data_IF_721155235834
#
_entry.id   IF_721155235834
#
_cell.length_a   1.000
_cell.length_b   1.000
_cell.length_c   1.000
_cell.angle_alpha   90.00
_cell.angle_beta   90.00
_cell.angle_gamma   90.00
#
_symmetry.space_group_name_H-M   'P 1'
#
loop_
_entity.id
_entity.type
_entity.pdbx_description
1 polymer ?
#
# COMPACT_ATOMS: atom_id res chain seq x y z
N UNK A 1 -12.51 -28.17 35.17
CA UNK A 1 -12.02 -27.23 34.91
C UNK A 1 -12.02 -26.59 33.73
N UNK A 2 -13.01 -25.77 33.44
CA UNK A 2 -13.25 -25.22 32.01
C UNK A 2 -11.97 -24.39 32.16
N UNK A 3 -10.85 -24.38 31.04
CA UNK A 3 -10.31 -23.95 30.90
C UNK A 3 -10.90 -22.57 30.08
N UNK A 4 -10.78 -21.56 30.50
CA UNK A 4 -11.16 -20.06 30.11
C UNK A 4 -10.19 -20.49 28.69
N UNK A 5 -10.68 -20.20 27.52
CA UNK A 5 -10.03 -19.46 26.45
C UNK A 5 -9.92 -17.88 26.42
N UNK A 6 -8.34 -17.92 26.56
CA UNK A 6 -8.09 -16.77 26.41
C UNK A 6 -8.56 -15.85 25.13
N UNK A 7 -8.79 -14.73 25.96
CA UNK A 7 -9.46 -13.67 24.39
C UNK A 7 -8.36 -13.07 24.07
N UNK A 8 -7.97 -13.28 22.66
CA UNK A 8 -7.19 -12.80 21.76
C UNK A 8 -7.82 -11.73 21.09
N UNK A 9 -6.96 -10.42 21.17
CA UNK A 9 -7.44 -9.31 20.12
C UNK A 9 -7.29 -10.03 18.84
N UNK A 10 -7.60 -8.90 17.51
CA UNK A 10 -7.45 -9.23 15.94
C UNK A 10 -6.54 -8.10 15.71
N UNK A 11 -5.99 -8.68 14.77
CA UNK A 11 -4.77 -8.03 13.71
C UNK A 11 -5.83 -7.72 12.92
N UNK A 12 -6.47 -6.56 12.71
CA UNK A 12 -6.61 -5.85 11.46
C UNK A 12 -5.79 -5.29 10.08
N UNK A 13 -5.71 -5.48 9.39
CA UNK A 13 -5.12 -4.99 8.09
C UNK A 13 -5.89 -3.97 7.29
N UNK A 14 -5.93 -2.47 7.40
CA UNK A 14 -7.27 -1.42 6.98
C UNK A 14 -6.79 -1.04 5.69
N UNK A 15 -7.12 -0.79 4.32
CA UNK A 15 -6.60 -0.04 3.10
C UNK A 15 -7.30 1.01 3.35
N UNK A 16 -6.69 2.13 3.73
CA UNK A 16 -7.35 3.38 3.81
C UNK A 16 -7.53 4.13 2.08
N UNK A 17 -7.04 3.63 1.46
CA UNK A 17 -7.38 3.74 -0.14
C UNK A 17 -5.79 5.08 -0.30
N UNK A 18 -5.84 5.45 -1.59
CA UNK A 18 -4.27 6.24 -2.20
C UNK A 18 -4.43 7.24 -1.49
N UNK A 19 -5.25 7.77 -1.69
CA UNK A 19 -5.12 9.63 -0.61
C UNK A 19 -5.78 10.14 -0.36
N UNK A 20 -6.95 10.10 -1.12
CA UNK A 20 -8.33 10.91 -0.95
C UNK A 20 -9.00 10.07 -0.19
N UNK A 21 -9.38 11.03 1.61
CA UNK A 21 -9.77 10.26 2.29
C UNK A 21 -11.43 10.10 1.73
N UNK A 22 -11.99 10.17 1.32
CA UNK A 22 -13.37 9.99 0.66
C UNK A 22 -13.38 8.71 -0.38
N UNK A 23 -12.09 8.32 -0.30
CA UNK A 23 -11.84 6.82 -0.87
C UNK A 23 -11.96 5.45 -0.01
N UNK A 24 -11.69 6.34 1.38
CA UNK A 24 -11.93 5.23 2.87
C UNK A 24 -13.14 4.14 2.41
N UNK A 25 -13.04 3.27 2.58
CA UNK A 25 -14.52 2.10 2.57
C UNK A 25 -15.24 2.66 3.74
N UNK A 26 -16.19 2.36 4.29
CA UNK A 26 -17.46 2.61 5.34
C UNK A 26 -16.77 1.25 6.16
N UNK A 27 -16.48 0.08 5.69
CA UNK A 27 -15.75 -0.88 6.70
C UNK A 27 -14.89 -0.40 7.28
N UNK A 28 -13.53 0.13 6.23
CA UNK A 28 -12.14 0.91 6.69
C UNK A 28 -12.45 1.70 8.03
N UNK A 29 -13.26 2.65 7.95
CA UNK A 29 -13.85 3.71 8.78
C UNK A 29 -14.50 2.80 10.67
N UNK A 30 -15.31 2.07 9.90
CA UNK A 30 -15.82 1.51 11.32
C UNK A 30 -15.32 0.63 12.34
N UNK A 31 -13.69 -0.02 11.57
CA UNK A 31 -12.74 -0.67 11.66
C UNK A 31 -11.87 0.06 12.92
N UNK A 32 -11.18 1.20 11.76
CA UNK A 32 -10.52 2.18 12.35
C UNK A 32 -10.89 2.61 14.12
N UNK A 33 -12.17 3.43 13.91
CA UNK A 33 -12.95 3.62 15.17
C UNK A 33 -13.20 2.87 16.02
N UNK A 34 -13.69 1.23 15.39
CA UNK A 34 -13.71 0.18 16.63
C UNK A 34 -12.51 -0.02 17.32
N UNK A 35 -11.02 -0.19 16.76
CA UNK A 35 -10.37 -0.57 17.36
C UNK A 35 -9.89 0.02 18.54
N UNK A 36 -9.05 -0.28 19.75
CA UNK A 36 -8.54 0.73 20.58
C UNK A 36 -6.68 1.37 19.75
N UNK A 37 -6.28 0.75 18.97
CA UNK A 37 -4.81 0.64 19.25
C UNK A 37 -4.89 0.53 17.62
N UNK A 38 -4.28 1.44 17.07
CA UNK A 38 -3.67 2.12 15.69
C UNK A 38 -2.29 1.87 15.59
N UNK A 39 -2.42 1.34 14.62
CA UNK A 39 -0.71 0.82 14.21
C UNK A 39 -0.44 1.51 13.11
N UNK A 40 0.80 2.20 12.60
CA UNK A 40 0.82 2.37 11.01
C UNK A 40 2.49 1.95 10.45
N UNK A 41 2.58 2.36 9.36
CA UNK A 41 4.38 2.23 8.78
C UNK A 41 4.65 3.99 8.97
N UNK A 42 5.86 4.07 9.98
CA UNK A 42 6.19 5.33 9.94
C UNK A 42 7.15 5.39 9.35
N UNK A 43 7.67 6.38 8.17
CA UNK A 43 9.01 7.16 7.80
C UNK A 43 9.83 7.56 8.77
N UNK A 44 11.28 7.36 8.12
CA UNK A 44 12.39 8.07 9.17
C UNK A 44 12.20 9.41 9.77
N UNK A 45 11.54 10.15 8.96
CA UNK A 45 10.65 11.86 9.34
C UNK A 45 9.63 11.61 10.76
N UNK A 46 9.33 10.47 10.96
CA UNK A 46 7.70 10.30 11.82
C UNK A 46 6.90 10.46 11.04
N UNK A 47 6.61 10.73 9.89
CA UNK A 47 5.32 10.32 9.29
C UNK A 47 4.85 8.86 9.08
N UNK A 48 3.33 9.25 9.32
CA UNK A 48 2.61 8.13 9.09
C UNK A 48 1.21 8.22 8.27
N UNK A 49 1.67 8.22 6.97
CA UNK A 49 0.87 9.44 5.77
C UNK A 49 -0.70 8.26 5.70
N UNK A 50 -0.48 7.18 5.81
CA UNK A 50 -2.15 6.40 5.90
C UNK A 50 -2.97 6.46 6.88
N UNK A 51 -1.98 6.90 8.15
CA UNK A 51 -3.21 7.17 9.54
C UNK A 51 -3.60 8.64 9.52
N UNK A 52 -2.79 9.65 8.47
CA UNK A 52 -2.87 10.83 8.08
C UNK A 52 -4.20 11.28 7.31
N UNK A 53 -4.34 10.16 6.19
CA UNK A 53 -5.51 9.80 5.53
C UNK A 53 -6.76 9.74 6.48
N UNK A 54 -6.63 8.67 7.63
CA UNK A 54 -7.29 7.80 7.51
C UNK A 54 -7.84 8.87 8.85
N UNK A 55 -7.16 9.76 9.45
CA UNK A 55 -7.80 10.61 10.01
C UNK A 55 -8.64 12.07 9.86
N UNK A 56 -8.65 12.13 8.62
CA UNK A 56 -10.12 12.69 7.78
C UNK A 56 -11.01 12.53 7.58
N UNK A 57 -11.25 11.56 7.61
CA UNK A 57 -12.47 10.30 7.21
C UNK A 57 -13.13 9.92 8.70
N UNK A 58 -12.23 9.45 9.68
CA UNK A 58 -12.52 8.20 10.98
C UNK A 58 -12.65 9.39 12.21
N UNK A 59 -12.87 9.29 13.21
CA UNK A 59 -13.14 9.41 14.51
C UNK A 59 -11.73 8.57 14.99
N UNK A 60 -10.42 9.26 15.32
CA UNK A 60 -8.95 8.02 15.55
C UNK A 60 -8.74 9.29 17.05
N UNK A 61 -9.49 9.91 17.88
CA UNK A 61 -9.22 10.92 19.18
C UNK A 61 -9.20 9.61 19.79
N UNK A 62 -8.36 9.56 21.02
CA UNK A 62 -7.76 9.08 22.56
C UNK A 62 -7.51 7.30 22.16
N UNK A 63 -7.10 7.40 20.79
CA UNK A 63 -6.62 5.72 20.84
C UNK A 63 -5.19 5.70 20.76
N UNK A 64 -4.97 4.69 20.97
CA UNK A 64 -3.05 4.61 21.35
C UNK A 64 -2.73 4.12 19.68
N UNK A 65 -1.93 5.06 19.49
CA UNK A 65 -0.87 5.20 18.45
C UNK A 65 0.53 4.26 18.25
N UNK A 66 0.95 3.20 17.56
CA UNK A 66 1.87 2.15 17.34
C UNK A 66 2.35 2.84 16.30
N UNK A 67 3.46 3.37 16.38
CA UNK A 67 4.65 3.71 14.87
C UNK A 67 5.12 2.48 14.79
N UNK A 68 4.87 1.71 13.23
CA UNK A 68 5.79 0.30 12.87
C UNK A 68 6.93 1.03 11.76
N UNK A 69 8.29 0.29 12.16
CA UNK A 69 9.23 0.44 11.24
C UNK A 69 9.51 -0.44 10.18
N UNK A 70 9.58 -0.23 8.97
CA UNK A 70 10.04 -1.21 8.22
C UNK A 70 11.50 -0.69 7.16
N UNK A 71 12.16 -1.63 7.04
CA UNK A 71 13.84 -1.14 6.66
C UNK A 71 13.34 -1.18 4.81
N UNK A 72 13.82 -0.11 4.52
CA UNK A 72 14.01 0.52 3.16
C UNK A 72 15.13 -1.07 2.14
N UNK A 73 16.03 -1.05 3.23
CA UNK A 73 17.31 -2.35 2.63
C UNK A 73 16.41 -3.68 2.20
N UNK A 74 17.37 -3.64 0.63
CA UNK A 74 17.15 -5.15 -0.50
C UNK A 74 17.51 -6.39 0.90
N UNK A 75 18.47 -6.29 1.49
CA UNK A 75 18.72 -7.55 2.46
C UNK A 75 17.65 -7.95 3.09
N UNK A 76 17.09 -9.77 2.72
CA UNK A 76 16.07 -10.40 3.26
C UNK A 76 16.16 -10.56 4.90
N UNK A 77 17.16 -10.56 5.32
CA UNK A 77 17.27 -11.03 6.59
C UNK A 77 17.19 -9.87 7.72
N UNK A 78 17.83 -8.44 7.24
CA UNK A 78 17.28 -7.44 7.32
C UNK A 78 15.76 -6.72 7.47
N UNK A 79 15.12 -6.99 6.28
CA UNK A 79 13.42 -7.32 6.09
C UNK A 79 12.77 -8.66 7.42
N UNK A 80 13.33 -9.78 7.22
CA UNK A 80 12.75 -10.31 8.42
C UNK A 80 12.57 -9.73 9.49
N UNK A 81 13.77 -9.28 10.09
CA UNK A 81 14.47 -8.99 11.13
C UNK A 81 12.99 -7.69 11.51
N UNK A 82 12.95 -6.86 10.57
CA UNK A 82 11.76 -5.45 10.56
C UNK A 82 10.39 -5.69 10.64
N UNK A 83 10.26 -7.05 10.29
CA UNK A 83 8.65 -7.64 10.21
C UNK A 83 8.69 -8.32 11.80
N UNK A 84 9.69 -8.91 12.33
CA UNK A 84 9.61 -9.68 13.33
C UNK A 84 9.21 -8.83 14.30
N UNK A 85 10.19 -7.70 14.57
CA UNK A 85 10.08 -6.78 15.29
C UNK A 85 8.78 -5.91 15.34
N UNK A 86 8.12 -5.81 14.01
CA UNK A 86 7.01 -4.86 14.15
C UNK A 86 5.56 -5.63 14.18
N UNK A 87 6.13 -7.18 14.46
CA UNK A 87 4.71 -8.33 14.69
C UNK A 87 4.96 -7.92 16.27
N UNK A 88 6.49 -8.01 16.60
CA UNK A 88 6.28 -8.02 18.73
C UNK A 88 6.12 -6.78 18.90
N UNK A 89 5.87 -5.70 18.60
CA UNK A 89 5.80 -4.70 18.99
C UNK A 89 3.76 -5.22 19.14
N UNK A 90 3.26 -5.38 18.19
CA UNK A 90 1.65 -5.73 18.35
C UNK A 90 1.27 -6.64 18.77
N UNK A 91 1.91 -7.70 19.41
CA UNK A 91 1.54 -8.94 20.27
C UNK A 91 1.04 -8.63 21.49
N UNK A 92 1.70 -7.66 22.36
CA UNK A 92 1.02 -7.81 23.75
C UNK A 92 -0.23 -6.62 23.86
N UNK A 93 -0.62 -6.08 23.09
CA UNK A 93 -1.87 -5.48 22.53
C UNK A 93 -3.05 -6.83 22.72
N UNK A 94 -2.77 -7.63 21.39
CA UNK A 94 -3.34 -8.76 20.62
C UNK A 94 -3.31 -9.70 22.21
N UNK A 95 -2.63 -10.03 23.07
CA UNK A 95 -2.15 -10.80 24.12
C UNK A 95 -3.34 -10.14 25.20
N UNK A 96 -3.31 -8.82 25.21
CA UNK A 96 -4.23 -8.31 26.21
C UNK A 96 -5.34 -8.64 25.89
N UNK A 97 -5.86 -8.90 24.35
CA UNK A 97 -7.43 -9.25 24.17
C UNK A 97 -8.12 -7.51 23.79
N UNK A 98 -6.65 -6.72 23.02
CA UNK A 98 -7.40 -5.75 22.65
C UNK A 98 -6.78 -5.63 20.73
N UNK A 99 -7.96 -5.43 20.54
CA UNK A 99 -7.90 -4.91 18.85
C UNK A 99 -7.06 -4.10 18.15
N UNK A 100 -6.34 -4.61 17.37
CA UNK A 100 -5.21 -3.21 16.97
C UNK A 100 -5.39 -3.33 15.28
N UNK A 101 -5.82 -2.20 14.78
CA UNK A 101 -6.39 -2.06 13.25
C UNK A 101 -4.17 -1.33 12.41
N UNK A 102 -4.08 -2.26 11.63
CA UNK A 102 -2.71 -1.42 10.87
C UNK A 102 -3.22 -0.51 9.83
N UNK A 103 -3.20 0.76 9.65
CA UNK A 103 -3.65 1.36 8.64
C UNK A 103 -2.48 1.60 6.97
N UNK A 104 -3.21 1.31 6.57
CA UNK A 104 -2.42 0.36 4.96
C UNK A 104 -2.48 1.67 3.78
N UNK A 105 -1.70 2.41 2.40
CA UNK A 105 -2.10 2.73 2.14
C UNK A 105 -2.23 2.52 0.82
N UNK A 106 -3.28 2.75 0.36
CA UNK A 106 -3.94 1.90 -0.69
C UNK A 106 -5.21 0.53 -0.22
N UNK A 107 -4.44 -0.60 -0.86
CA UNK A 107 -4.92 -1.85 -0.60
C UNK A 107 -3.94 -2.89 0.56
N UNK A 108 -4.85 -3.65 1.10
CA UNK A 108 -4.03 -4.86 1.98
C UNK A 108 -3.36 -5.68 0.99
N UNK A 109 -4.17 -6.17 0.02
CA UNK A 109 -3.50 -7.18 -0.81
C UNK A 109 -1.99 -7.16 -1.76
N UNK A 110 -2.30 -5.70 -1.91
CA UNK A 110 -0.96 -5.06 -3.09
C UNK A 110 -0.12 -4.23 -2.40
N UNK A 111 1.33 -5.25 -2.26
CA UNK A 111 2.02 -4.94 -2.19
C UNK A 111 2.68 -4.22 -0.34
N UNK A 112 1.67 -4.71 0.27
CA UNK A 112 1.67 -4.31 1.54
C UNK A 112 2.53 -5.32 2.80
N UNK A 113 3.24 -4.75 3.48
CA UNK A 113 3.47 -4.73 4.66
C UNK A 113 3.10 -5.28 5.59
N UNK A 114 1.79 -5.35 5.85
CA UNK A 114 0.35 -6.07 6.36
C UNK A 114 0.61 -7.35 6.55
N UNK A 115 0.58 -8.11 5.01
CA UNK A 115 0.60 -9.40 4.91
C UNK A 115 2.07 -9.78 5.51
N UNK A 116 2.94 -9.39 5.64
CA UNK A 116 4.28 -9.91 7.08
C UNK A 116 3.87 -10.59 8.11
N UNK A 117 3.43 -9.35 8.56
CA UNK A 117 3.05 -9.35 9.72
C UNK A 117 1.97 -10.33 10.19
N UNK A 118 0.76 -10.21 9.61
CA UNK A 118 -0.18 -11.26 9.90
C UNK A 118 0.32 -13.03 9.41
N UNK A 119 1.08 -12.74 8.21
CA UNK A 119 1.77 -14.69 8.06
C UNK A 119 2.27 -14.83 9.76
N UNK A 120 3.24 -13.80 10.29
CA UNK A 120 4.08 -14.42 11.48
C UNK A 120 2.78 -14.19 12.71
N UNK A 121 1.97 -13.59 12.82
CA UNK A 121 0.63 -13.68 13.67
C UNK A 121 -0.03 -14.71 13.40
N UNK A 122 -0.59 -14.74 12.35
CA UNK A 122 -1.37 -15.87 12.43
C UNK A 122 -0.81 -17.43 12.36
N UNK A 123 0.22 -17.63 12.52
CA UNK A 123 1.66 -18.72 12.62
C UNK A 123 1.73 -18.72 14.37
N UNK A 124 1.48 -17.84 15.34
CA UNK A 124 1.50 -17.43 16.30
C UNK A 124 -0.17 -17.90 16.99
N UNK A 125 -1.17 -17.95 15.95
CA UNK A 125 -2.64 -18.13 16.86
C UNK A 125 -3.15 -17.03 16.50
N UNK A 126 -2.76 -15.56 16.51
CA UNK A 126 -3.84 -14.67 16.44
C UNK A 126 -4.65 -14.08 15.11
N UNK A 127 -5.65 -14.02 15.69
CA UNK A 127 -6.91 -13.48 14.65
C UNK A 127 -6.31 -12.65 13.62
N UNK A 128 -6.38 -12.57 12.33
CA UNK A 128 -6.11 -11.76 11.40
C UNK A 128 -7.13 -11.29 10.18
N UNK A 129 -7.45 -10.10 10.07
CA UNK A 129 -8.47 -10.48 9.00
C UNK A 129 -8.00 -8.71 7.96
N UNK A 130 -7.96 -8.80 6.82
CA UNK A 130 -7.72 -7.80 6.05
C UNK A 130 -9.39 -7.12 5.47
N UNK A 131 -9.33 -5.73 5.52
CA UNK A 131 -10.17 -4.88 5.61
C UNK A 131 -9.58 -4.36 3.89
N UNK A 132 -10.48 -4.42 2.54
CA UNK A 132 -9.98 -4.14 1.37
C UNK A 132 -9.92 -2.54 1.42
N UNK A 133 -8.99 -1.78 0.84
CA UNK A 133 -9.03 -0.42 0.34
C UNK A 133 -9.38 -0.35 -0.75
N UNK A 134 -8.87 1.22 -1.91
CA UNK A 134 -9.58 1.10 -3.07
C UNK A 134 -7.94 1.27 -3.33
N UNK A 135 -7.05 0.51 -4.52
CA UNK A 135 -5.79 0.45 -4.71
C UNK A 135 -5.09 1.50 -5.38
N UNK A 136 -3.93 2.27 -5.30
CA UNK A 136 -3.80 3.63 -5.73
C UNK A 136 -4.21 3.45 -7.59
N UNK A 137 -3.55 2.39 -8.03
CA UNK A 137 -3.79 2.08 -9.56
C UNK A 137 -5.62 2.23 -10.45
N UNK A 138 -6.19 2.29 -9.48
CA UNK A 138 -7.68 2.30 -9.67
C UNK A 138 -8.13 4.00 -9.55
N UNK A 139 -7.51 4.71 -8.26
CA UNK A 139 -7.68 5.77 -8.42
C UNK A 139 -7.17 6.82 -9.84
N UNK A 140 -5.52 6.27 -9.80
CA UNK A 140 -5.07 6.93 -10.62
C UNK A 140 -5.43 6.41 -12.45
N UNK A 141 -6.11 5.22 -12.69
CA UNK A 141 -7.04 5.12 -13.87
C UNK A 141 -8.28 6.12 -13.81
N UNK A 142 -9.07 6.72 -12.78
CA UNK A 142 -9.76 7.19 -12.77
C UNK A 142 -9.52 9.19 -13.23
N UNK A 143 -8.09 8.98 -12.11
CA UNK A 143 -7.68 10.38 -12.47
C UNK A 143 -7.05 11.20 -14.11
N UNK A 144 -6.61 9.68 -14.12
CA UNK A 144 -6.33 9.73 -16.28
C UNK A 144 -7.57 9.49 -16.88
N UNK A 145 -9.14 9.25 -16.21
CA UNK A 145 -10.15 8.71 -17.55
C UNK A 145 -9.98 7.87 -18.42
N UNK A 146 -9.11 6.66 -17.48
CA UNK A 146 -8.62 5.73 -18.87
C UNK A 146 -9.22 4.60 -18.06
N UNK A 147 -9.68 3.84 -18.52
CA UNK A 147 -9.65 2.23 -18.47
C UNK A 147 -8.82 1.42 -18.00
N UNK A 148 -8.46 0.46 -17.53
CA UNK A 148 -7.44 -0.14 -16.62
C UNK A 148 -7.32 -1.38 -18.07
N UNK A 149 -8.53 -1.82 -18.39
CA UNK A 149 -8.46 -2.91 -19.46
C UNK A 149 -10.00 -3.38 -19.83
N UNK A 150 -9.59 -4.31 -20.96
CA UNK A 150 -11.01 -4.51 -21.66
C UNK A 150 -11.17 -6.06 -21.48
N UNK A 151 -12.53 -6.64 -22.08
CA UNK A 151 -13.21 -7.53 -20.90
C UNK A 151 -12.09 -9.00 -21.33
N UNK A 152 -11.35 -9.11 -22.44
CA UNK A 152 -10.58 -10.16 -22.63
C UNK A 152 -9.00 -9.97 -22.68
N UNK A 153 -8.65 -8.34 -22.23
CA UNK A 153 -7.13 -8.14 -22.52
C UNK A 153 -6.42 -8.55 -20.67
N UNK A 154 -5.78 -9.11 -20.59
CA UNK A 154 -4.90 -9.11 -19.47
C UNK A 154 -4.30 -8.06 -18.84
N UNK A 155 -4.43 -8.02 -17.32
CA UNK A 155 -3.82 -6.86 -16.43
C UNK A 155 -2.57 -7.25 -15.55
N UNK A 156 -1.66 -6.54 -16.18
CA UNK A 156 -0.02 -7.09 -15.05
C UNK A 156 -0.45 -5.82 -14.03
N UNK A 157 0.27 -6.52 -12.95
CA UNK A 157 0.26 -5.41 -11.86
C UNK A 157 1.79 -5.06 -11.46
N UNK A 158 3.09 -4.64 -11.95
CA UNK A 158 4.68 -4.77 -11.62
C UNK A 158 4.88 -4.07 -10.90
N UNK A 159 5.71 -4.49 -10.21
CA UNK A 159 6.87 -3.85 -9.57
C UNK A 159 7.97 -2.48 -10.01
N UNK A 160 7.91 -1.44 -10.32
CA UNK A 160 8.68 -0.59 -10.92
C UNK A 160 10.23 -0.82 -10.77
N UNK A 161 10.50 -1.37 -9.13
CA UNK A 161 11.87 -0.97 -8.99
C UNK A 161 12.25 -2.30 -8.95
N UNK A 162 13.31 -2.25 -8.31
CA UNK A 162 14.81 -3.75 -8.17
C UNK A 162 15.38 -3.66 -9.25
N UNK A 163 15.19 -4.92 -10.04
CA UNK A 163 16.05 -5.31 -12.04
C UNK A 163 14.73 -4.52 -12.81
N UNK A 164 13.42 -3.81 -12.05
CA UNK A 164 12.16 -3.61 -13.23
C UNK A 164 11.52 -4.35 -13.40
N UNK A 165 10.67 -4.28 -14.57
CA UNK A 165 10.03 -5.34 -15.20
C UNK A 165 9.83 -6.12 -15.81
N UNK A 166 11.40 -5.73 -16.97
CA UNK A 166 12.40 -6.71 -17.53
C UNK A 166 11.03 -6.78 -18.64
N UNK A 167 11.66 -8.18 -19.08
CA UNK A 167 10.38 -8.92 -20.25
C UNK A 167 8.82 -8.79 -20.24
N UNK A 168 8.41 -9.06 -18.36
CA UNK A 168 6.93 -9.09 -18.62
C UNK A 168 6.44 -7.50 -19.11
N UNK A 169 6.89 -6.77 -19.45
CA UNK A 169 6.66 -5.68 -20.53
C UNK A 169 5.82 -5.99 -21.44
N UNK A 170 6.77 -7.11 -22.21
CA UNK A 170 5.94 -7.27 -23.64
C UNK A 170 5.27 -8.52 -23.95
N UNK A 171 4.45 -8.73 -22.39
CA UNK A 171 3.55 -9.92 -22.19
C UNK A 171 2.42 -9.27 -22.79
N UNK A 172 1.40 -9.68 -23.63
CA UNK A 172 0.09 -9.29 -23.64
C UNK A 172 -0.64 -8.38 -22.80
N UNK A 173 -1.81 -7.33 -22.86
CA UNK A 173 -2.23 -6.75 -22.61
C UNK A 173 -1.85 -5.17 -21.60
N UNK A 174 -2.50 -4.91 -20.75
CA UNK A 174 -2.04 -3.78 -19.72
C UNK A 174 -1.19 -3.99 -19.36
N UNK A 175 -0.41 -3.00 -18.55
CA UNK A 175 0.52 -3.41 -17.29
C UNK A 175 0.32 -2.09 -16.37
N UNK A 176 0.63 -2.03 -14.99
CA UNK A 176 0.53 -0.91 -13.53
C UNK A 176 1.59 -0.87 -13.56
N UNK A 177 2.63 -0.38 -13.48
CA UNK A 177 3.96 -0.24 -13.04
C UNK A 177 4.17 0.47 -11.64
N UNK A 178 4.18 0.18 -10.37
CA UNK A 178 4.00 0.74 -8.90
C UNK A 178 5.65 0.98 -8.26
N UNK A 179 5.37 1.78 -7.92
CA UNK A 179 7.04 1.75 -6.88
C UNK A 179 8.06 2.38 -7.88
N UNK A 180 7.92 2.61 -8.88
CA UNK A 180 9.56 2.98 -9.98
C UNK A 180 10.23 3.25 -9.36
N UNK A 181 10.21 4.80 -8.48
CA UNK A 181 10.85 5.70 -7.75
C UNK A 181 12.54 5.49 -8.16
N UNK A 182 13.70 4.92 -7.56
CA UNK A 182 15.24 5.66 -8.17
C UNK A 182 15.02 4.81 -9.42
N UNK A 183 14.43 4.14 -9.75
CA UNK A 183 14.35 2.90 -11.51
C UNK A 183 13.81 3.91 -12.17
N UNK A 184 12.96 4.90 -11.96
CA UNK A 184 12.20 5.54 -12.85
C UNK A 184 12.93 5.94 -14.51
N UNK A 185 14.25 6.40 -14.36
CA UNK A 185 15.11 7.05 -15.87
C UNK A 185 15.18 5.52 -16.48
N UNK A 186 15.38 4.68 -15.65
CA UNK A 186 15.30 2.94 -15.96
C UNK A 186 14.53 2.51 -17.04
N UNK A 187 13.23 2.68 -16.22
CA UNK A 187 11.95 2.49 -16.87
C UNK A 187 11.88 3.86 -17.88
N UNK A 188 11.52 4.72 -18.13
CA UNK A 188 11.45 5.66 -18.96
C UNK A 188 12.36 5.22 -20.36
N UNK A 189 13.55 4.91 -20.44
CA UNK A 189 14.69 4.24 -21.30
C UNK A 189 13.54 3.01 -22.03
N UNK A 190 13.11 1.85 -21.29
CA UNK A 190 12.61 1.25 -21.58
C UNK A 190 11.45 1.37 -22.37
N UNK A 191 10.66 2.44 -21.82
CA UNK A 191 9.41 2.73 -22.78
C UNK A 191 9.59 3.67 -24.17
N UNK A 192 10.84 4.42 -24.07
CA UNK A 192 11.03 4.93 -24.94
C UNK A 192 11.61 4.28 -25.88
N UNK A 193 12.35 3.13 -25.84
CA UNK A 193 12.73 1.59 -27.01
C UNK A 193 11.92 1.13 -27.75
N UNK A 194 10.60 1.28 -26.74
CA UNK A 194 9.07 0.34 -27.55
C UNK A 194 8.27 1.55 -27.92
N UNK A 195 8.66 2.55 -27.78
CA UNK A 195 7.54 4.11 -28.61
C UNK A 195 6.32 3.86 -27.73
N UNK A 196 6.50 3.67 -26.60
CA UNK A 196 5.15 3.94 -25.50
C UNK A 196 5.10 4.83 -24.16
N UNK A 197 5.83 5.53 -24.60
CA UNK A 197 5.93 7.29 -24.03
C UNK A 197 4.54 7.81 -24.02
N UNK A 198 3.63 7.50 -25.45
CA UNK A 198 2.52 8.55 -25.38
C UNK A 198 1.70 8.31 -25.00
N UNK A 199 1.68 6.56 -25.12
CA UNK A 199 0.52 5.84 -24.35
C UNK A 199 0.39 5.25 -22.95
N UNK A 200 1.81 6.14 -22.29
CA UNK A 200 1.76 6.17 -21.08
C UNK A 200 1.65 6.81 -20.18
N UNK A 201 0.69 6.94 -19.57
CA UNK A 201 -0.17 7.81 -18.29
C UNK A 201 0.44 7.65 -17.15
N UNK A 202 0.39 8.41 -16.13
CA UNK A 202 1.40 8.83 -15.10
C UNK A 202 0.61 9.80 -13.90
N UNK A 203 0.44 9.10 -12.58
CA UNK A 203 0.02 9.73 -12.01
C UNK A 203 1.26 9.73 -10.28
N UNK A 204 1.14 10.98 -10.22
CA UNK A 204 2.32 10.99 -8.30
C UNK A 204 2.03 11.54 -7.16
N UNK A 205 1.50 10.99 -6.10
CA UNK A 205 0.96 11.59 -5.23
C UNK A 205 -0.37 11.41 -4.92
N UNK A 206 -1.01 10.45 -5.96
CA UNK A 206 -2.45 10.76 -6.56
C UNK A 206 -3.21 10.87 -4.67
N UNK A 207 -4.12 11.73 -5.10
CA UNK A 207 -5.15 12.67 -3.73
C UNK A 207 -4.44 12.51 -2.81
N UNK A 208 -2.91 13.02 -2.67
CA UNK A 208 -2.21 13.15 -2.06
C UNK A 208 -1.31 15.17 -2.48
N UNK A 209 -1.40 15.78 -1.51
CA UNK A 209 -0.56 17.04 -0.77
C UNK A 209 0.61 16.69 -2.48
N UNK A 210 0.71 17.57 -3.76
CA UNK A 210 1.54 17.73 -4.79
C UNK A 210 1.39 16.89 -5.44
N UNK A 211 0.05 16.54 -5.68
CA UNK A 211 -0.48 15.14 -7.09
C UNK A 211 0.49 16.06 -8.08
N UNK A 212 0.89 15.32 -9.05
CA UNK A 212 0.96 15.41 -10.24
C UNK A 212 0.70 14.98 -11.75
N UNK A 213 -0.07 15.02 -12.75
CA UNK A 213 -0.78 13.85 -13.44
C UNK A 213 -0.76 14.47 -14.75
N UNK A 214 0.35 13.22 -15.73
CA UNK A 214 0.76 13.27 -16.97
C UNK A 214 -0.08 12.22 -17.57
N UNK A 215 -0.79 12.41 -18.89
CA UNK A 215 -1.57 11.74 -19.64
C UNK A 215 -0.76 10.95 -20.85
N UNK A 216 0.14 11.77 -21.16
CA UNK A 216 1.33 11.11 -21.70
C UNK A 216 2.75 11.35 -21.23
N UNK A 217 3.53 10.25 -20.98
CA UNK A 217 4.89 10.15 -20.92
C UNK A 217 5.98 10.97 -21.70
N UNK A 218 5.64 11.57 -22.86
CA UNK A 218 6.15 12.31 -23.42
C UNK A 218 6.41 13.92 -22.63
N UNK A 219 5.94 14.56 -22.03
CA UNK A 219 5.82 15.80 -20.70
C UNK A 219 6.34 15.17 -19.50
N UNK A 220 7.16 13.86 -19.76
CA UNK A 220 7.61 13.21 -18.71
C UNK A 220 8.45 14.09 -17.66
N UNK A 221 8.79 13.72 -16.20
CA UNK A 221 9.54 14.67 -15.65
C UNK A 221 10.97 14.08 -15.22
N UNK A 222 11.77 14.71 -15.05
CA UNK A 222 13.09 14.35 -14.69
C UNK A 222 13.10 12.79 -14.09
N UNK A 223 12.49 13.30 -12.45
CA UNK A 223 12.49 12.16 -11.58
C UNK A 223 10.97 11.93 -10.96
N UNK A 224 11.21 10.87 -10.34
CA UNK A 224 9.49 10.60 -9.88
C UNK A 224 9.68 10.22 -8.39
N UNK A 225 9.08 10.38 -7.72
CA UNK A 225 8.73 9.86 -6.74
C UNK A 225 8.80 8.69 -5.91
N UNK A 226 7.92 8.10 -4.71
CA UNK A 226 7.76 6.64 -4.46
C UNK A 226 6.54 6.57 -4.70
N UNK A 227 5.61 7.53 -4.59
CA UNK A 227 4.32 7.34 -4.68
C UNK A 227 3.78 7.61 -6.49
N UNK A 228 4.87 7.10 -7.15
CA UNK A 228 3.99 6.93 -8.53
C UNK A 228 3.76 5.81 -9.20
N UNK A 229 2.35 6.22 -9.95
CA UNK A 229 1.81 4.76 -10.58
C UNK A 229 1.67 5.23 -12.29
N UNK A 230 2.29 3.81 -12.93
CA UNK A 230 2.57 4.31 -14.02
C UNK A 230 1.15 3.33 -14.29
N UNK A 231 0.43 3.68 -15.85
CA UNK A 231 -0.61 2.71 -16.51
C UNK A 231 0.17 2.76 -17.88
N UNK A 232 0.33 1.56 -18.34
CA UNK A 232 0.38 1.30 -19.89
C UNK A 232 -1.10 -0.03 -20.66
N UNK A 233 -1.54 0.73 -21.24
CA UNK A 233 -2.88 0.24 -22.22
C UNK A 233 -2.23 -0.76 -22.92
#
# INVERSE_FOLDING_TARGET
MEHSKKHLGTFYGVGVGPGDPELLTLKAVRVLEACPVLAAPQTASGEMTALNIARQAADLEGKTLLPLYFTMSRDRAKQQEAHRAAADAVRPYLDAGQDVAMAILGDVSIFSTYCYLMDILKAEGFPCVMVPGVPSFCAVAARLGRSLTEANTPLHILPGGGEGPGETLDLPGSKILMKSGKNYPRLLEELERRDWLDRAGMVENCGLPGERVFSSLKEKPESSGYFTTIILP
#
